data_IF_220157990672
#
_entry.id   IF_220157990672
#
_cell.length_a   1.000
_cell.length_b   1.000
_cell.length_c   1.000
_cell.angle_alpha   90.00
_cell.angle_beta   90.00
_cell.angle_gamma   90.00
#
_symmetry.space_group_name_H-M   'P 1'
#
loop_
_entity.id
_entity.type
_entity.pdbx_description
1 polymer ?
#
# COMPACT_ATOMS: atom_id res chain seq x y z
N UNK A 1 -42.57 3.02 0.62
CA UNK A 1 -41.47 3.70 1.84
C UNK A 1 -40.01 3.36 0.86
N UNK A 2 -39.06 4.35 0.57
CA UNK A 2 -38.36 4.57 -0.33
C UNK A 2 -37.02 3.89 0.69
N UNK A 3 -36.68 2.67 0.22
CA UNK A 3 -35.60 2.08 0.58
C UNK A 3 -33.88 3.10 0.59
N UNK A 4 -33.80 3.23 1.21
CA UNK A 4 -32.28 4.29 1.44
C UNK A 4 -31.40 3.38 1.77
N UNK A 5 -30.53 3.25 0.51
CA UNK A 5 -29.35 1.89 0.95
C UNK A 5 -28.26 3.09 1.11
N UNK A 6 -26.93 2.33 2.11
CA UNK A 6 -25.92 2.90 2.51
C UNK A 6 -24.99 3.29 1.31
N UNK A 7 -24.80 2.92 0.45
CA UNK A 7 -24.19 3.12 -1.17
C UNK A 7 -25.59 4.28 -1.72
N UNK A 8 -26.28 4.65 -1.38
CA UNK A 8 -27.25 5.54 -2.17
C UNK A 8 -26.86 7.12 -1.10
N UNK A 9 -26.78 7.04 -0.04
CA UNK A 9 -26.31 7.53 0.83
C UNK A 9 -24.71 8.54 0.62
N UNK A 10 -23.98 7.35 0.41
CA UNK A 10 -22.77 7.42 0.31
C UNK A 10 -22.32 8.30 -0.86
N UNK A 11 -23.21 7.74 -2.08
CA UNK A 11 -23.17 8.69 -3.46
C UNK A 11 -24.13 10.14 -3.46
N UNK A 12 -24.86 10.33 -2.33
CA UNK A 12 -25.35 11.61 -2.27
C UNK A 12 -24.16 12.39 -1.56
N UNK A 13 -23.59 11.81 -0.86
CA UNK A 13 -22.82 12.65 0.19
C UNK A 13 -21.31 12.98 -0.53
N UNK A 14 -20.78 12.15 -1.80
CA UNK A 14 -19.99 12.52 -2.39
C UNK A 14 -20.01 13.64 -3.88
N UNK A 15 -21.72 13.46 -3.87
CA UNK A 15 -22.29 14.89 -4.57
C UNK A 15 -21.90 16.08 -4.01
N UNK A 16 -22.75 15.99 -2.55
CA UNK A 16 -22.60 17.13 -2.25
C UNK A 16 -21.11 17.40 -1.05
N UNK A 17 -19.86 16.67 -1.29
CA UNK A 17 -18.60 17.41 -1.35
C UNK A 17 -18.55 18.26 -2.02
N UNK A 18 -19.08 18.20 -3.53
CA UNK A 18 -18.25 19.34 -4.70
C UNK A 18 -18.77 20.83 -4.36
N UNK A 19 -19.41 21.30 -3.43
CA UNK A 19 -19.92 21.97 -2.95
C UNK A 19 -18.93 22.85 -1.58
N UNK A 20 -17.91 21.49 -0.81
CA UNK A 20 -16.85 21.70 -0.06
C UNK A 20 -15.79 22.56 -0.72
N UNK A 21 -15.45 22.73 -2.60
CA UNK A 21 -14.45 23.06 -3.11
C UNK A 21 -14.48 24.84 -2.75
N UNK A 22 -14.81 25.40 -1.42
CA UNK A 22 -14.39 26.25 -1.04
C UNK A 22 -13.23 26.96 -0.79
N UNK A 23 -12.88 27.93 -0.78
CA UNK A 23 -11.37 28.95 -0.84
C UNK A 23 -11.24 28.11 1.14
N UNK A 24 -10.22 27.13 1.35
CA UNK A 24 -9.68 26.63 2.30
C UNK A 24 -9.42 25.07 2.66
N UNK A 25 -10.57 24.60 1.58
CA UNK A 25 -10.45 22.92 1.28
C UNK A 25 -9.20 22.65 0.11
N UNK A 26 -8.36 21.70 0.99
CA UNK A 26 -7.22 21.56 0.67
C UNK A 26 -7.23 19.89 0.13
N UNK A 27 -7.50 19.42 -0.98
CA UNK A 27 -7.56 18.64 -1.54
C UNK A 27 -6.44 17.46 -0.62
N UNK A 28 -6.70 16.26 -0.02
CA UNK A 28 -5.83 15.53 0.33
C UNK A 28 -5.06 14.62 -0.72
N UNK A 29 -4.02 14.94 -1.38
CA UNK A 29 -3.57 14.91 -1.99
C UNK A 29 -2.71 13.40 -1.52
N UNK A 30 -2.97 11.96 -2.25
CA UNK A 30 -1.65 11.32 -1.75
C UNK A 30 -0.15 11.70 -2.14
N UNK A 31 0.58 11.43 -1.09
CA UNK A 31 2.12 12.09 -1.72
C UNK A 31 2.37 11.28 -2.87
N UNK A 32 2.69 11.67 -3.80
CA UNK A 32 3.33 11.34 -4.76
C UNK A 32 4.99 10.85 -5.11
N UNK A 33 5.06 10.06 -4.97
CA UNK A 33 6.48 9.65 -5.18
C UNK A 33 7.22 10.12 -6.42
N UNK A 34 8.30 11.28 -6.63
CA UNK A 34 9.10 11.80 -7.51
C UNK A 34 10.12 11.81 -7.67
N UNK A 35 11.02 10.94 -6.53
CA UNK A 35 12.39 10.21 -6.84
C UNK A 35 12.69 9.13 -7.92
N UNK A 36 13.75 9.48 -8.45
CA UNK A 36 14.38 8.29 -9.55
C UNK A 36 15.10 7.36 -8.78
N UNK A 37 14.68 6.22 -8.95
CA UNK A 37 15.49 5.16 -8.31
C UNK A 37 17.07 4.94 -8.97
N UNK A 38 17.79 4.71 -8.65
CA UNK A 38 18.75 4.84 -9.26
C UNK A 38 19.59 3.27 -10.08
N UNK A 39 19.97 3.62 -11.01
CA UNK A 39 20.25 2.56 -12.03
C UNK A 39 20.44 1.21 -11.37
N UNK A 40 19.96 -0.12 -11.94
CA UNK A 40 19.85 -1.32 -11.18
C UNK A 40 20.15 -1.42 -10.11
N UNK A 41 19.44 -1.01 -9.09
CA UNK A 41 18.59 -0.21 -7.51
C UNK A 41 18.41 -2.26 -7.58
N UNK A 42 18.44 -2.56 -6.40
CA UNK A 42 17.98 -4.14 -5.84
C UNK A 42 17.83 -3.97 -4.43
N UNK A 43 16.41 -4.66 -4.50
CA UNK A 43 15.72 -4.18 -2.71
C UNK A 43 15.45 -5.91 -2.39
N UNK A 44 16.04 -6.33 -1.18
CA UNK A 44 15.85 -7.45 -0.47
C UNK A 44 15.16 -6.91 1.05
N UNK A 45 14.16 -7.55 0.97
CA UNK A 45 13.08 -7.57 1.94
C UNK A 45 12.75 -9.19 2.74
N UNK A 46 13.61 -9.12 4.18
CA UNK A 46 13.33 -9.80 5.41
C UNK A 46 11.99 -9.87 5.50
N UNK A 47 10.86 -10.64 5.20
CA UNK A 47 9.69 -10.16 5.84
C UNK A 47 8.74 -11.71 7.04
N UNK A 48 8.64 -11.25 8.29
CA UNK A 48 7.94 -12.21 8.99
C UNK A 48 6.13 -12.65 7.90
N UNK A 49 6.19 -14.03 8.10
CA UNK A 49 4.77 -14.65 7.73
C UNK A 49 4.21 -15.66 9.02
N UNK A 50 3.70 -14.54 9.80
CA UNK A 50 2.92 -15.19 10.82
C UNK A 50 1.61 -14.65 10.62
N UNK A 51 0.46 -15.32 11.34
CA UNK A 51 -1.15 -15.37 11.31
C UNK A 51 -2.30 -14.87 10.21
N UNK A 52 -1.41 -14.02 9.36
CA UNK A 52 -2.84 -13.62 8.90
C UNK A 52 -2.02 -13.82 7.24
N UNK A 53 -2.40 -15.18 6.43
CA UNK A 53 -2.29 -15.25 5.10
C UNK A 53 -2.59 -13.89 3.92
N UNK A 54 -3.63 -13.53 4.12
CA UNK A 54 -4.57 -12.45 3.19
C UNK A 54 -3.36 -10.51 3.13
N UNK A 55 -2.83 -10.96 4.85
CA UNK A 55 -2.19 -9.67 5.08
C UNK A 55 -0.48 -9.93 4.16
N UNK A 56 0.20 -11.00 3.78
CA UNK A 56 1.11 -11.01 3.25
C UNK A 56 0.99 -10.92 1.96
N UNK A 57 -0.14 -12.12 1.26
CA UNK A 57 -0.86 -11.73 -0.18
C UNK A 57 -0.52 -9.91 -0.49
N UNK A 58 -1.43 -9.39 0.06
CA UNK A 58 -1.48 -7.56 -0.29
C UNK A 58 -0.55 -7.09 -0.38
N UNK A 59 0.82 -7.88 0.61
CA UNK A 59 2.36 -7.36 0.83
C UNK A 59 2.66 -7.66 -0.41
N UNK A 60 2.93 -8.57 -1.22
CA UNK A 60 3.43 -9.28 -2.13
C UNK A 60 2.74 -8.61 -3.43
N UNK A 61 1.59 -8.37 -3.56
CA UNK A 61 0.47 -7.44 -4.79
C UNK A 61 0.97 -6.21 -4.61
N UNK A 62 1.26 -5.60 -3.51
CA UNK A 62 2.00 -3.61 -3.59
C UNK A 62 3.14 -4.18 -3.97
N UNK A 63 4.58 -4.97 -3.43
CA UNK A 63 5.84 -4.75 -3.95
C UNK A 63 6.04 -5.30 -5.14
N UNK A 64 4.96 -6.08 -5.65
CA UNK A 64 5.04 -6.67 -7.46
C UNK A 64 4.40 -5.37 -7.86
N UNK A 65 3.95 -4.08 -7.94
CA UNK A 65 3.38 -3.30 -8.25
C UNK A 65 4.24 -2.04 -8.64
N UNK A 66 4.76 -2.34 -6.82
CA UNK A 66 6.16 -1.37 -6.68
C UNK A 66 7.00 -1.71 -7.72
N UNK A 67 8.34 -3.00 -7.87
CA UNK A 67 8.54 -3.52 -8.74
C UNK A 67 8.25 -2.68 -10.41
N UNK A 68 7.40 -3.14 -10.76
CA UNK A 68 6.59 -2.92 -12.43
C UNK A 68 6.26 -0.97 -12.56
N UNK A 69 6.52 -0.89 -11.29
CA UNK A 69 6.50 1.10 -11.46
C UNK A 69 7.85 2.13 -11.39
N UNK A 70 8.59 1.03 -10.95
CA UNK A 70 9.90 1.50 -10.26
C UNK A 70 11.12 1.23 -11.21
N UNK A 71 10.36 -0.38 -11.77
CA UNK A 71 11.96 -0.84 -12.41
C UNK A 71 12.96 -1.62 -11.41
N UNK A 72 12.63 -1.32 -10.10
CA UNK A 72 13.57 -2.02 -9.26
C UNK A 72 13.13 -3.18 -8.66
N UNK A 73 14.16 -4.23 -8.71
CA UNK A 73 14.24 -5.33 -8.52
C UNK A 73 13.79 -5.94 -6.89
N UNK A 74 13.05 -6.70 -6.89
CA UNK A 74 12.63 -6.81 -5.20
C UNK A 74 12.59 -8.24 -5.03
N UNK A 75 13.81 -8.71 -4.16
CA UNK A 75 13.30 -10.04 -3.98
C UNK A 75 12.94 -9.94 -2.41
N UNK A 76 11.85 -10.82 -1.69
CA UNK A 76 10.75 -10.82 -0.83
C UNK A 76 11.14 -12.25 -0.58
N UNK A 77 11.94 -12.32 0.60
CA UNK A 77 12.33 -13.52 1.32
C UNK A 77 10.76 -13.80 2.81
N UNK A 78 10.54 -15.09 3.07
CA UNK A 78 9.12 -14.62 3.89
C UNK A 78 9.95 -16.21 4.70
N UNK A 79 10.26 -16.27 6.44
CA UNK A 79 10.72 -16.94 7.36
C UNK A 79 9.79 -16.72 8.05
N UNK A 80 9.73 -18.21 9.31
CA UNK A 80 9.65 -18.42 10.44
C UNK A 80 10.32 -17.41 11.82
N UNK A 81 9.48 -17.23 12.99
CA UNK A 81 9.90 -16.58 13.84
C UNK A 81 11.05 -16.94 14.23
N UNK A 82 11.31 -18.39 14.40
CA UNK A 82 12.17 -18.83 15.24
C UNK A 82 13.32 -18.82 13.92
N UNK A 83 13.19 -19.06 12.79
CA UNK A 83 14.60 -18.63 11.79
C UNK A 83 14.55 -16.92 11.79
N UNK A 84 13.81 -16.19 11.75
CA UNK A 84 14.27 -14.78 11.53
C UNK A 84 15.24 -14.41 12.62
N UNK A 85 15.22 -14.59 13.74
CA UNK A 85 16.06 -14.26 15.00
C UNK A 85 17.37 -14.08 14.41
N UNK A 86 17.61 -15.67 13.59
CA UNK A 86 19.53 -15.76 13.96
C UNK A 86 19.85 -15.27 12.61
N UNK A 87 19.06 -14.50 11.45
CA UNK A 87 19.39 -14.47 10.30
C UNK A 87 19.80 -12.43 10.16
N UNK A 88 18.38 -12.07 11.06
CA UNK A 88 17.79 -10.81 11.31
C UNK A 88 19.28 -9.94 11.78
N UNK A 89 19.90 -11.05 12.78
CA UNK A 89 21.31 -10.50 13.90
C UNK A 89 22.46 -10.73 12.74
N UNK A 90 22.98 -11.16 11.73
CA UNK A 90 24.38 -11.70 10.67
C UNK A 90 24.25 -10.72 9.78
N UNK A 91 22.96 -9.91 9.67
CA UNK A 91 23.00 -8.98 7.85
C UNK A 91 23.80 -7.50 8.55
#
# INVERSE_FOLDING_TARGET
MSNFDRRSVLKAGLGGAALLAGPGIVPVRAAEWTNTPEPNASIRVLRWKQFIQAEFDKFAEQTKAFSEKTGVKVKLEAESWEDIRPKAAGA
#
